data_IF_575206125383
#
_entry.id   IF_575206125383
#
_cell.length_a   1.000
_cell.length_b   1.000
_cell.length_c   1.000
_cell.angle_alpha   90.00
_cell.angle_beta   90.00
_cell.angle_gamma   90.00
#
_symmetry.space_group_name_H-M   'P 1'
#
loop_
_entity.id
_entity.type
_entity.pdbx_description
1 polymer ?
#
# COMPACT_ATOMS: atom_id res chain seq x y z
N UNK A 1 -61.76 -23.94 5.81
CA UNK A 1 -60.86 -23.21 6.38
C UNK A 1 -61.39 -22.50 7.60
N UNK A 2 -60.90 -22.05 9.55
CA UNK A 2 -61.60 -21.61 10.48
C UNK A 2 -60.79 -20.34 10.15
N UNK A 3 -61.46 -19.29 10.61
CA UNK A 3 -61.24 -17.29 10.83
C UNK A 3 -59.32 -17.22 11.08
N UNK A 4 -59.37 -18.70 11.98
CA UNK A 4 -58.14 -18.98 12.44
C UNK A 4 -56.96 -19.12 11.60
N UNK A 5 -57.40 -19.76 10.80
CA UNK A 5 -56.49 -20.25 9.95
C UNK A 5 -56.13 -19.74 8.43
N UNK A 6 -57.62 -18.55 8.04
CA UNK A 6 -56.93 -17.40 7.13
C UNK A 6 -56.01 -16.41 7.84
N UNK A 7 -56.12 -16.45 9.05
CA UNK A 7 -55.68 -15.54 9.70
C UNK A 7 -53.60 -16.16 9.84
N UNK A 8 -53.54 -16.99 10.21
CA UNK A 8 -52.42 -17.90 10.04
C UNK A 8 -51.86 -17.94 9.09
N UNK A 9 -52.68 -18.27 8.11
CA UNK A 9 -51.94 -18.29 6.62
C UNK A 9 -51.47 -16.64 5.97
N UNK A 10 -52.43 -15.71 6.54
CA UNK A 10 -51.89 -14.07 6.19
C UNK A 10 -50.36 -14.10 6.77
N UNK A 11 -50.37 -14.26 7.75
CA UNK A 11 -49.03 -14.15 8.60
C UNK A 11 -47.67 -14.87 7.64
N UNK A 12 -48.20 -16.47 7.31
CA UNK A 12 -47.16 -17.06 6.89
C UNK A 12 -47.04 -16.46 5.61
N UNK A 13 -47.62 -15.96 4.64
CA UNK A 13 -47.53 -14.84 3.62
C UNK A 13 -46.61 -13.74 3.87
N UNK A 14 -46.80 -13.14 5.15
CA UNK A 14 -46.38 -11.97 5.56
C UNK A 14 -44.38 -12.71 5.53
N UNK A 15 -44.36 -13.51 6.14
CA UNK A 15 -42.96 -14.39 6.45
C UNK A 15 -42.60 -14.53 5.15
N UNK A 16 -43.44 -15.21 4.18
CA UNK A 16 -42.72 -14.96 2.67
C UNK A 16 -41.98 -13.88 2.17
N UNK A 17 -42.39 -12.64 2.46
CA UNK A 17 -41.85 -11.49 1.86
C UNK A 17 -40.88 -10.85 2.45
N UNK A 18 -40.04 -11.38 3.57
CA UNK A 18 -39.21 -11.49 4.25
C UNK A 18 -37.82 -11.74 3.94
N UNK A 19 -37.08 -11.24 4.47
CA UNK A 19 -35.74 -12.28 3.60
C UNK A 19 -35.17 -13.15 4.58
N UNK A 20 -34.12 -14.11 3.27
CA UNK A 20 -34.35 -15.36 4.16
C UNK A 20 -33.72 -15.52 5.35
N UNK A 21 -32.66 -14.32 5.68
CA UNK A 21 -31.97 -14.60 7.42
C UNK A 21 -33.30 -14.48 7.90
N UNK A 22 -34.30 -13.37 7.71
CA UNK A 22 -35.74 -12.86 8.76
C UNK A 22 -36.08 -14.30 9.06
N UNK A 23 -37.00 -14.74 7.78
CA UNK A 23 -37.72 -16.06 7.66
C UNK A 23 -37.10 -16.96 8.76
N UNK A 24 -35.61 -17.47 8.57
CA UNK A 24 -34.91 -18.48 9.41
C UNK A 24 -34.85 -18.14 11.19
N UNK A 25 -34.59 -16.39 11.49
CA UNK A 25 -34.73 -15.79 12.66
C UNK A 25 -36.04 -16.48 13.47
N UNK A 26 -37.33 -16.02 12.25
CA UNK A 26 -38.14 -16.24 12.86
C UNK A 26 -38.75 -17.70 12.82
N UNK A 27 -38.47 -18.51 11.91
CA UNK A 27 -38.46 -19.96 12.35
C UNK A 27 -37.50 -20.38 13.64
N UNK A 28 -36.23 -20.10 13.82
CA UNK A 28 -35.37 -20.49 14.80
C UNK A 28 -36.18 -20.16 16.28
N UNK A 29 -36.91 -18.78 16.51
CA UNK A 29 -37.05 -18.35 17.46
C UNK A 29 -38.37 -18.36 17.89
N UNK A 30 -39.04 -19.29 16.80
CA UNK A 30 -41.18 -19.97 17.22
C UNK A 30 -40.55 -21.37 17.45
N UNK A 31 -39.88 -22.03 17.01
CA UNK A 31 -39.53 -23.56 16.72
C UNK A 31 -38.46 -24.18 17.81
N UNK A 32 -38.55 -25.65 18.27
CA UNK A 32 -37.63 -26.46 19.00
C UNK A 32 -36.40 -26.33 18.61
N UNK A 33 -36.32 -26.39 17.50
CA UNK A 33 -34.96 -26.02 16.50
C UNK A 33 -33.84 -24.78 17.31
N UNK A 34 -34.37 -23.78 17.51
CA UNK A 34 -33.92 -22.92 18.22
C UNK A 34 -32.92 -23.22 19.71
N UNK A 35 -33.93 -24.52 20.11
CA UNK A 35 -32.72 -24.68 21.32
C UNK A 35 -31.25 -25.30 20.89
N UNK A 36 -31.11 -26.06 19.37
CA UNK A 36 -29.85 -27.18 19.44
C UNK A 36 -28.99 -26.54 18.66
N UNK A 37 -27.95 -26.48 18.78
CA UNK A 37 -27.05 -25.49 18.35
C UNK A 37 -26.63 -26.31 16.87
N UNK A 38 -26.79 -27.61 16.87
CA UNK A 38 -26.86 -27.99 15.42
C UNK A 38 -27.88 -27.75 14.57
N UNK A 39 -28.93 -27.73 15.26
CA UNK A 39 -30.26 -27.47 14.11
C UNK A 39 -30.33 -25.75 13.65
N UNK A 40 -29.47 -25.53 15.04
CA UNK A 40 -29.40 -23.47 14.39
C UNK A 40 -28.31 -23.24 13.46
N UNK A 41 -27.26 -24.01 13.28
CA UNK A 41 -26.30 -24.18 12.29
C UNK A 41 -26.19 -24.97 10.52
N UNK A 42 -27.59 -26.42 10.88
CA UNK A 42 -28.21 -26.48 9.99
C UNK A 42 -29.06 -25.16 8.91
N UNK A 43 -29.60 -24.59 10.12
CA UNK A 43 -30.49 -23.66 9.24
C UNK A 43 -30.01 -22.63 9.13
N UNK A 44 -28.64 -22.15 9.71
CA UNK A 44 -27.98 -21.45 9.07
C UNK A 44 -27.36 -21.44 7.81
N UNK A 45 -26.70 -22.68 7.30
CA UNK A 45 -26.24 -23.30 6.16
C UNK A 45 -27.45 -23.38 4.89
N UNK A 46 -28.48 -23.52 5.44
CA UNK A 46 -29.59 -23.94 4.57
C UNK A 46 -30.11 -22.26 3.47
N UNK A 47 -29.99 -21.32 4.78
CA UNK A 47 -29.52 -20.18 4.56
C UNK A 47 -29.01 -19.23 4.06
N UNK A 48 -27.71 -19.46 3.97
CA UNK A 48 -26.82 -18.84 3.29
C UNK A 48 -26.85 -19.93 1.96
N UNK A 49 -27.23 -21.07 1.81
CA UNK A 49 -27.40 -21.41 0.02
C UNK A 49 -28.71 -20.93 -0.49
N UNK A 50 -30.00 -20.39 0.08
CA UNK A 50 -30.68 -19.72 -0.27
C UNK A 50 -30.36 -18.15 -0.38
N UNK A 51 -30.08 -17.92 0.19
CA UNK A 51 -29.09 -16.31 -0.67
C UNK A 51 -28.26 -16.43 -1.79
N UNK A 52 -27.52 -17.57 -1.54
CA UNK A 52 -26.59 -18.18 -2.95
C UNK A 52 -27.37 -18.81 -4.48
N UNK A 53 -28.52 -19.27 -4.11
CA UNK A 53 -29.47 -19.56 -5.02
C UNK A 53 -30.29 -18.73 -5.75
N UNK A 54 -30.44 -17.32 -5.12
CA UNK A 54 -31.19 -16.05 -5.34
C UNK A 54 -30.24 -15.53 -6.27
N UNK A 55 -30.99 -15.98 -7.45
CA UNK A 55 -30.61 -15.01 -8.69
C UNK A 55 -31.51 -13.99 -9.02
N UNK A 56 -32.73 -13.78 -8.60
CA UNK A 56 -33.52 -12.77 -8.69
C UNK A 56 -35.29 -12.95 -7.50
N UNK A 57 -35.27 -12.06 -7.16
CA UNK A 57 -36.63 -11.74 -6.47
C UNK A 57 -37.82 -12.11 -7.09
N UNK A 58 -38.78 -12.69 -6.84
CA UNK A 58 -39.85 -13.03 -7.57
C UNK A 58 -40.85 -12.28 -7.85
N UNK A 59 -41.88 -12.05 -8.81
CA UNK A 59 -42.38 -10.44 -9.54
C UNK A 59 -43.10 -9.57 -8.60
N UNK A 60 -43.50 -10.90 -7.46
CA UNK A 60 -43.94 -9.69 -6.30
C UNK A 60 -43.34 -9.33 -5.16
N UNK A 61 -41.87 -9.66 -5.10
CA UNK A 61 -41.18 -9.25 -3.89
C UNK A 61 -40.62 -10.15 -3.10
N UNK A 62 -41.77 -11.31 -3.21
CA UNK A 62 -41.60 -12.66 -2.08
C UNK A 62 -40.71 -13.56 -2.68
N UNK A 63 -39.48 -13.88 -1.45
CA UNK A 63 -38.21 -14.34 -1.33
C UNK A 63 -38.51 -15.19 -1.22
N UNK A 64 -38.51 -16.41 -2.43
CA UNK A 64 -39.06 -17.77 -2.46
C UNK A 64 -38.20 -18.43 -3.55
N UNK A 65 -38.06 -19.96 -3.31
CA UNK A 65 -37.39 -20.71 -3.82
C UNK A 65 -38.55 -21.63 -4.90
N UNK A 66 -38.32 -22.16 -6.25
CA UNK A 66 -38.87 -23.29 -7.28
C UNK A 66 -38.86 -24.51 -6.34
N UNK A 67 -39.95 -25.05 -6.41
CA UNK A 67 -39.59 -26.13 -6.44
C UNK A 67 -38.72 -27.48 -6.75
N UNK A 68 -37.87 -27.04 -8.06
CA UNK A 68 -36.48 -27.72 -8.06
C UNK A 68 -35.33 -27.44 -7.12
N UNK A 69 -35.26 -26.09 -7.01
CA UNK A 69 -34.47 -25.40 -5.98
C UNK A 69 -34.63 -25.90 -4.40
N UNK A 70 -35.95 -25.71 -4.02
CA UNK A 70 -36.43 -26.80 -2.76
C UNK A 70 -35.88 -27.90 -2.80
N UNK A 71 -35.98 -28.79 -3.73
CA UNK A 71 -35.86 -30.53 -3.78
C UNK A 71 -34.10 -30.37 -3.33
N UNK A 72 -33.44 -29.34 -3.76
CA UNK A 72 -32.18 -29.66 -3.74
C UNK A 72 -31.43 -28.92 -2.81
N UNK A 73 -32.19 -28.16 -2.05
CA UNK A 73 -32.28 -27.94 -0.31
C UNK A 73 -32.14 -28.85 0.37
N UNK A 74 -33.29 -29.40 0.10
CA UNK A 74 -33.89 -30.86 0.84
C UNK A 74 -32.41 -32.41 0.68
N UNK A 75 -32.15 -32.19 -0.63
CA UNK A 75 -30.95 -33.11 -0.57
C UNK A 75 -29.72 -32.69 0.43
N UNK A 76 -29.32 -31.36 0.00
CA UNK A 76 -28.15 -30.73 0.75
C UNK A 76 -28.15 -31.10 2.32
N UNK A 77 -29.77 -31.16 3.14
CA UNK A 77 -29.87 -31.36 4.13
C UNK A 77 -30.18 -32.88 4.68
N UNK A 78 -29.28 -33.28 3.80
CA UNK A 78 -30.37 -34.80 4.25
C UNK A 78 -31.57 -35.09 4.32
N UNK A 79 -32.18 -34.42 4.40
CA UNK A 79 -33.79 -34.47 4.22
C UNK A 79 -34.90 -35.06 2.93
N UNK A 80 -33.94 -35.69 1.90
CA UNK A 80 -34.84 -36.10 0.04
C UNK A 80 -36.22 -36.55 0.65
N UNK A 81 -36.72 -35.51 -0.34
CA UNK A 81 -38.08 -36.43 -0.57
C UNK A 81 -38.48 -36.33 -2.24
N UNK A 82 -39.30 -36.87 -2.33
CA UNK A 82 -40.39 -36.68 -3.54
C UNK A 82 -40.69 -35.39 -3.37
N UNK A 83 -41.43 -34.99 -5.21
CA UNK A 83 -41.30 -33.88 -5.90
C UNK A 83 -43.08 -34.01 -5.42
N UNK A 84 -44.15 -34.99 -5.66
CA UNK A 84 -45.24 -35.86 -5.09
C UNK A 84 -45.55 -35.36 -3.64
N UNK A 85 -44.25 -35.43 -2.62
CA UNK A 85 -44.56 -35.48 -0.95
C UNK A 85 -44.26 -33.67 -0.77
N UNK A 86 -43.41 -33.31 -1.28
CA UNK A 86 -43.36 -31.64 -1.00
C UNK A 86 -44.59 -30.88 -1.88
N UNK A 87 -45.13 -31.52 -3.03
CA UNK A 87 -46.24 -30.65 -3.38
C UNK A 87 -48.07 -30.97 -2.56
N UNK A 88 -47.65 -32.45 -1.88
CA UNK A 88 -48.57 -32.92 -0.82
C UNK A 88 -48.69 -32.20 0.39
N UNK A 89 -47.48 -31.79 0.99
CA UNK A 89 -47.65 -30.93 1.89
C UNK A 89 -47.91 -29.21 1.15
N UNK A 90 -47.38 -29.09 0.77
CA UNK A 90 -47.90 -27.45 0.07
C UNK A 90 -49.38 -27.23 -0.05
N UNK A 91 -50.10 -28.28 -0.46
CA UNK A 91 -51.40 -28.39 -1.11
C UNK A 91 -51.89 -28.75 0.65
N UNK A 92 -51.44 -29.36 1.49
CA UNK A 92 -52.22 -29.02 3.24
C UNK A 92 -51.93 -27.63 3.18
N UNK A 93 -51.06 -26.98 2.86
CA UNK A 93 -50.79 -25.61 3.91
C UNK A 93 -51.63 -24.57 2.96
N UNK A 94 -51.68 -24.90 2.16
CA UNK A 94 -52.30 -23.80 1.06
C UNK A 94 -53.39 -24.16 0.05
N UNK A 95 -55.00 -23.60 -0.27
CA UNK A 95 -55.80 -23.92 -0.93
C UNK A 95 -55.55 -23.63 -2.10
N UNK A 96 -54.73 -23.52 -2.76
CA UNK A 96 -54.08 -23.00 -3.75
C UNK A 96 -52.89 -23.68 -4.56
N UNK A 97 -52.37 -24.30 -5.64
CA UNK A 97 -51.66 -24.70 -5.92
C UNK A 97 -50.47 -23.82 -6.50
N UNK A 98 -49.75 -23.70 -5.79
CA UNK A 98 -48.39 -22.61 -4.89
C UNK A 98 -47.48 -23.83 -5.33
N UNK A 99 -46.24 -23.42 -6.71
CA UNK A 99 -45.02 -24.21 -6.64
C UNK A 99 -43.95 -23.27 -6.01
N UNK A 100 -44.44 -22.50 -5.46
CA UNK A 100 -42.82 -21.71 -4.78
C UNK A 100 -42.84 -22.09 -3.40
N UNK A 101 -41.43 -22.01 -2.57
CA UNK A 101 -41.36 -22.68 -1.70
C UNK A 101 -40.67 -21.29 -0.36
N UNK A 102 -41.06 -20.62 0.44
CA UNK A 102 -40.46 -19.58 1.18
C UNK A 102 -39.56 -20.87 2.24
N UNK A 103 -38.18 -20.47 2.91
CA UNK A 103 -37.25 -21.08 3.29
C UNK A 103 -37.74 -21.41 4.88
N UNK A 104 -39.02 -20.09 4.97
CA UNK A 104 -39.66 -20.73 6.34
C UNK A 104 -40.25 -22.18 5.96
N UNK A 105 -41.12 -22.41 5.14
CA UNK A 105 -42.19 -23.30 4.71
C UNK A 105 -41.31 -24.70 4.60
N UNK A 106 -39.92 -24.37 4.20
CA UNK A 106 -38.61 -25.72 3.77
C UNK A 106 -38.28 -25.76 5.16
N UNK A 107 -38.14 -24.98 5.99
CA UNK A 107 -37.64 -25.41 7.65
C UNK A 107 -38.52 -25.79 8.48
N UNK A 108 -40.26 -25.28 8.57
CA UNK A 108 -41.57 -26.62 8.67
C UNK A 108 -41.71 -27.50 8.71
N UNK A 109 -41.48 -27.86 6.87
CA UNK A 109 -41.23 -29.31 6.39
C UNK A 109 -39.98 -30.45 7.19
N UNK A 110 -38.91 -29.79 7.10
CA UNK A 110 -37.46 -30.44 7.43
C UNK A 110 -37.88 -31.27 8.52
N UNK A 111 -38.27 -30.13 9.54
CA UNK A 111 -38.61 -30.40 11.08
C UNK A 111 -39.76 -30.92 11.76
N UNK A 112 -40.81 -31.17 10.74
CA UNK A 112 -41.69 -31.48 11.09
C UNK A 112 -42.93 -30.65 11.84
N UNK A 113 -42.39 -29.71 11.98
CA UNK A 113 -43.19 -28.28 12.54
C UNK A 113 -44.74 -28.73 12.39
N UNK A 114 -45.23 -28.07 13.34
CA UNK A 114 -46.90 -27.17 12.96
C UNK A 114 -47.10 -25.75 12.76
N UNK A 115 -47.32 -25.78 11.29
CA UNK A 115 -47.16 -24.28 10.86
C UNK A 115 -48.00 -23.29 11.21
N UNK A 116 -49.02 -23.72 12.07
CA UNK A 116 -50.26 -22.91 12.47
C UNK A 116 -49.72 -22.24 14.20
N UNK A 117 -49.08 -23.35 14.71
CA UNK A 117 -49.08 -23.34 15.84
C UNK A 117 -47.49 -21.83 15.74
N UNK A 118 -46.70 -22.43 14.83
CA UNK A 118 -45.00 -21.55 14.82
C UNK A 118 -45.56 -19.99 14.44
N UNK A 119 -46.83 -19.87 12.83
CA UNK A 119 -46.68 -18.35 13.26
C UNK A 119 -48.02 -17.81 13.62
N UNK A 120 -48.28 -18.66 14.89
CA UNK A 120 -49.18 -17.54 15.95
C UNK A 120 -48.12 -17.75 17.17
N UNK A 121 -46.96 -18.49 16.90
CA UNK A 121 -46.12 -18.34 18.54
C UNK A 121 -45.24 -16.55 18.56
N UNK A 122 -45.49 -15.47 19.29
CA UNK A 122 -45.07 -14.48 19.68
C UNK A 122 -43.23 -15.16 18.88
N UNK A 123 -42.93 -14.15 17.67
CA UNK A 123 -41.58 -14.25 17.29
C UNK A 123 -40.33 -13.63 17.97
N UNK A 124 -40.85 -12.97 19.03
CA UNK A 124 -40.00 -12.44 20.09
C UNK A 124 -40.75 -11.81 21.41
N UNK A 125 -40.05 -12.52 22.73
CA UNK A 125 -40.92 -11.14 23.89
C UNK A 125 -40.76 -9.81 24.11
N UNK A 126 -39.15 -9.64 23.63
CA UNK A 126 -39.08 -8.21 23.98
C UNK A 126 -38.34 -7.80 22.38
N UNK A 127 -39.16 -7.61 21.82
CA UNK A 127 -39.07 -6.75 20.49
C UNK A 127 -38.00 -4.91 20.57
N UNK A 128 -38.10 -4.56 21.89
CA UNK A 128 -37.13 -3.50 22.47
C UNK A 128 -35.79 -3.89 22.65
N UNK A 129 -35.76 -4.75 23.53
CA UNK A 129 -34.06 -5.34 23.39
C UNK A 129 -33.53 -5.93 22.32
N UNK A 130 -34.46 -6.74 21.10
CA UNK A 130 -33.76 -6.98 20.13
C UNK A 130 -33.53 -6.12 19.09
N UNK A 131 -34.45 -4.89 19.48
CA UNK A 131 -34.18 -3.94 18.19
C UNK A 131 -32.74 -3.29 18.67
N UNK A 132 -32.17 -2.91 19.71
CA UNK A 132 -31.22 -2.39 20.59
C UNK A 132 -30.46 -3.27 19.94
N UNK A 133 -30.55 -4.74 20.31
CA UNK A 133 -28.49 -5.58 19.79
C UNK A 133 -28.77 -5.71 18.52
N UNK A 134 -29.70 -5.37 17.25
CA UNK A 134 -29.71 -5.30 16.17
C UNK A 134 -28.81 -3.71 16.09
N UNK A 135 -29.31 -2.59 16.37
CA UNK A 135 -28.35 -1.87 16.30
C UNK A 135 -26.94 -1.62 17.03
N UNK A 136 -26.54 -2.12 17.73
CA UNK A 136 -25.17 -2.06 18.19
C UNK A 136 -24.69 -3.22 17.22
N UNK A 137 -24.94 -4.40 16.67
CA UNK A 137 -24.18 -4.84 16.01
C UNK A 137 -23.95 -4.37 14.21
N UNK A 138 -25.20 -3.49 14.12
CA UNK A 138 -24.65 -2.32 12.77
C UNK A 138 -23.76 -1.07 13.08
N UNK A 139 -23.48 -0.58 14.72
CA UNK A 139 -22.56 0.18 15.25
C UNK A 139 -21.11 -0.03 14.89
N UNK A 140 -20.93 -1.75 15.79
CA UNK A 140 -20.07 -2.62 15.79
C UNK A 140 -19.52 -3.12 13.79
N UNK A 141 -20.40 -2.89 12.65
CA UNK A 141 -20.37 -3.80 11.63
C UNK A 141 -19.46 -2.43 11.11
N UNK A 142 -20.52 -1.20 11.43
CA UNK A 142 -19.58 0.43 10.81
C UNK A 142 -18.41 0.79 11.03
N UNK A 143 -18.03 0.44 12.81
CA UNK A 143 -16.74 0.87 13.30
C UNK A 143 -15.90 -0.06 12.86
N UNK A 144 -15.95 -1.33 12.60
CA UNK A 144 -14.91 -2.44 12.33
C UNK A 144 -14.44 -1.99 10.84
N UNK A 145 -15.72 -1.86 9.90
CA UNK A 145 -15.69 -1.27 8.63
C UNK A 145 -14.56 0.14 8.86
N UNK A 146 -15.12 0.64 9.47
CA UNK A 146 -13.58 1.98 9.59
C UNK A 146 -12.62 2.04 9.79
N UNK A 147 -12.11 0.84 10.84
CA UNK A 147 -10.66 0.13 11.30
C UNK A 147 -10.39 -0.33 9.82
N UNK A 148 -11.09 -1.48 9.23
CA UNK A 148 -10.14 -2.30 8.25
C UNK A 148 -9.72 -1.43 6.74
N UNK A 149 -10.90 0.04 6.77
CA UNK A 149 -10.20 0.89 6.04
C UNK A 149 -9.29 1.50 6.31
N UNK A 150 -9.00 1.85 7.07
CA UNK A 150 -8.22 2.94 7.72
C UNK A 150 -6.48 2.27 8.42
N UNK A 151 -6.39 0.57 8.52
CA UNK A 151 -5.68 0.03 8.40
C UNK A 151 -5.09 -0.27 6.74
N UNK A 152 -6.09 -0.59 5.86
CA UNK A 152 -5.55 -0.89 4.49
C UNK A 152 -5.08 0.77 3.98
N UNK A 153 -5.79 1.97 4.43
CA UNK A 153 -5.05 2.89 4.20
C UNK A 153 -3.54 3.15 4.60
N UNK A 154 -3.34 2.87 6.20
CA UNK A 154 -2.08 2.92 6.77
C UNK A 154 -0.61 1.77 5.90
N UNK A 155 -1.33 1.09 5.74
CA UNK A 155 -1.08 -0.37 4.60
C UNK A 155 -0.37 0.17 3.54
N UNK A 156 -1.23 0.93 2.97
CA UNK A 156 -0.96 1.23 1.58
C UNK A 156 0.31 2.63 1.78
N UNK A 157 0.08 3.60 2.42
CA UNK A 157 1.05 4.41 2.66
C UNK A 157 2.34 4.17 3.21
N UNK A 158 2.31 2.97 4.11
CA UNK A 158 4.02 2.31 4.91
C UNK A 158 4.64 1.72 3.50
N UNK A 159 3.66 1.26 2.48
CA UNK A 159 4.60 0.46 1.14
C UNK A 159 4.81 2.14 -0.17
N UNK A 160 3.97 3.01 -0.13
CA UNK A 160 4.51 4.11 -0.72
C UNK A 160 5.57 4.79 0.03
N UNK A 161 5.59 4.72 1.22
CA UNK A 161 7.09 5.48 2.10
C UNK A 161 7.98 4.81 1.75
N UNK A 162 7.93 2.95 1.40
CA UNK A 162 9.05 2.32 1.40
C UNK A 162 9.63 2.74 0.04
N UNK A 163 8.78 2.79 -0.99
CA UNK A 163 9.34 2.80 -2.41
C UNK A 163 9.64 4.24 -2.43
N UNK A 164 9.50 5.25 -1.96
CA UNK A 164 10.05 6.51 -1.58
C UNK A 164 11.83 6.35 -1.17
N UNK A 165 11.66 5.53 -0.18
CA UNK A 165 12.81 5.77 0.94
C UNK A 165 14.08 4.94 -0.08
N UNK A 166 13.69 3.35 -1.05
CA UNK A 166 14.51 3.01 -1.96
C UNK A 166 14.77 3.92 -3.11
N UNK A 167 13.82 4.82 -3.16
CA UNK A 167 14.36 6.02 -4.52
C UNK A 167 15.46 7.14 -3.85
N UNK A 168 14.99 7.29 -2.76
CA UNK A 168 15.77 8.13 -1.87
C UNK A 168 17.51 7.69 -1.52
N UNK A 169 17.32 6.22 -1.31
CA UNK A 169 19.32 5.63 -1.64
C UNK A 169 19.28 5.62 -2.57
N UNK A 170 18.74 5.23 -3.76
CA UNK A 170 19.17 4.97 -4.89
C UNK A 170 19.54 6.21 -5.29
N UNK A 171 19.52 8.07 -5.83
CA UNK A 171 19.42 8.86 -5.68
C UNK A 171 21.04 9.26 -4.87
N UNK A 172 20.66 8.80 -3.78
CA UNK A 172 22.10 9.25 -2.68
C UNK A 172 23.07 8.79 -3.37
N UNK A 173 23.16 7.22 -3.44
CA UNK A 173 24.23 6.36 -4.24
C UNK A 173 24.78 7.31 -5.65
N UNK A 174 23.80 7.05 -6.15
CA UNK A 174 24.26 7.99 -7.68
C UNK A 174 25.14 9.53 -7.32
N UNK A 175 24.48 10.01 -6.53
CA UNK A 175 25.00 11.77 -5.86
C UNK A 175 27.11 11.06 -5.18
N UNK A 176 27.00 10.04 -4.59
CA UNK A 176 28.19 9.53 -4.17
C UNK A 176 29.41 9.45 -5.32
N UNK A 177 28.45 8.61 -6.50
CA UNK A 177 29.30 8.46 -7.35
C UNK A 177 29.84 9.25 -8.47
N UNK A 178 28.57 10.43 -8.66
CA UNK A 178 29.34 11.75 -9.21
C UNK A 178 30.59 12.67 -8.33
N UNK A 179 30.11 12.28 -6.78
CA UNK A 179 30.99 13.06 -5.96
C UNK A 179 32.73 12.68 -6.10
N UNK A 180 33.02 10.99 -6.00
CA UNK A 180 34.28 10.29 -6.32
C UNK A 180 34.54 10.51 -7.94
N UNK A 181 33.50 10.73 -9.11
CA UNK A 181 34.15 11.06 -10.37
C UNK A 181 34.41 12.78 -10.41
N UNK A 182 33.98 13.83 -9.75
CA UNK A 182 34.11 15.01 -9.32
C UNK A 182 35.63 14.98 -8.82
N UNK A 183 36.07 14.20 -7.74
CA UNK A 183 37.07 14.18 -7.08
C UNK A 183 38.64 13.98 -7.47
N UNK A 184 38.18 12.48 -9.10
CA UNK A 184 39.24 12.08 -9.85
C UNK A 184 39.60 13.14 -10.79
N UNK A 185 38.70 13.80 -11.30
CA UNK A 185 39.03 15.03 -12.13
C UNK A 185 39.37 15.73 -12.28
N UNK A 186 39.15 16.38 -10.87
CA UNK A 186 40.26 17.86 -9.66
C UNK A 186 41.49 17.11 -9.24
N UNK A 187 41.91 16.07 -9.27
CA UNK A 187 43.19 15.23 -8.96
C UNK A 187 43.62 15.94 -10.09
N UNK A 188 43.40 14.53 -11.40
CA UNK A 188 43.60 14.77 -12.74
C UNK A 188 43.95 16.52 -13.64
N UNK A 189 43.07 17.13 -13.08
CA UNK A 189 43.61 18.65 -13.09
C UNK A 189 44.36 19.35 -12.78
N UNK A 190 44.72 18.82 -11.72
CA UNK A 190 45.73 19.54 -10.69
C UNK A 190 46.90 18.94 -11.10
N UNK A 191 47.17 17.92 -11.14
CA UNK A 191 48.57 17.88 -12.10
C UNK A 191 48.81 18.14 -13.09
N UNK A 192 48.02 18.06 -14.09
CA UNK A 192 48.25 18.80 -15.32
C UNK A 192 48.56 20.11 -15.29
N UNK A 193 47.63 20.82 -14.17
CA UNK A 193 48.24 22.00 -14.09
C UNK A 193 49.22 22.73 -13.61
N UNK A 194 50.03 21.17 -12.92
CA UNK A 194 51.38 21.75 -12.26
C UNK A 194 52.29 21.14 -13.12
N UNK A 195 51.75 20.21 -14.47
CA UNK A 195 53.00 19.93 -15.57
C UNK A 195 53.18 21.18 -16.16
N UNK A 196 51.69 22.14 -16.07
CA UNK A 196 51.99 23.33 -17.08
C UNK A 196 53.08 24.04 -16.63
N UNK A 197 53.02 24.48 -15.29
CA UNK A 197 53.76 25.14 -14.64
C UNK A 197 55.28 24.81 -14.84
N UNK A 198 55.43 23.41 -14.62
CA UNK A 198 56.99 23.34 -14.87
C UNK A 198 57.11 23.40 -16.15
N UNK A 199 56.37 23.19 -17.35
CA UNK A 199 57.04 23.74 -18.37
C UNK A 199 57.33 25.11 -18.92
N UNK A 200 56.12 26.07 -18.03
CA UNK A 200 56.33 27.50 -18.58
C UNK A 200 57.70 28.25 -17.84
N UNK A 201 58.02 26.95 -16.33
CA UNK A 201 58.98 27.43 -15.80
C UNK A 201 60.44 27.05 -16.49
N UNK A 202 60.28 26.11 -17.52
CA UNK A 202 61.39 25.19 -18.16
C UNK A 202 61.86 26.82 -18.76
N UNK A 203 60.44 26.90 -19.67
CA UNK A 203 60.65 28.00 -20.99
C UNK A 203 61.13 29.44 -20.73
N UNK A 204 60.52 29.82 -19.75
CA UNK A 204 61.47 31.19 -19.05
C UNK A 204 63.22 31.12 -19.02
N UNK A 205 63.52 30.02 -18.46
CA UNK A 205 64.70 29.61 -18.44
C UNK A 205 65.35 29.29 -19.21
N UNK A 206 64.81 29.12 -20.50
CA UNK A 206 65.17 28.97 -22.01
C UNK A 206 65.53 30.13 -22.47
N UNK A 207 64.31 31.09 -22.62
CA UNK A 207 64.28 32.88 -22.73
C UNK A 207 65.05 33.69 -22.28
N UNK A 208 65.56 33.42 -21.23
CA UNK A 208 66.71 34.49 -20.07
C UNK A 208 67.95 33.91 -20.40
N UNK A 209 67.94 32.49 -20.91
CA UNK A 209 69.31 31.98 -21.37
C UNK A 209 69.93 33.09 -22.98
N UNK A 210 68.66 32.46 -23.80
CA UNK A 210 68.73 33.17 -25.25
C UNK A 210 68.69 34.56 -25.04
N UNK A 211 68.11 35.29 -23.96
CA UNK A 211 67.93 36.70 -24.00
C UNK A 211 69.31 37.55 -23.68
N UNK A 212 70.19 36.41 -22.79
CA UNK A 212 71.50 37.08 -22.13
C UNK A 212 72.66 37.04 -23.45
N UNK A 213 72.47 35.77 -24.12
CA UNK A 213 73.35 35.60 -24.76
C UNK A 213 73.07 36.44 -26.31
N UNK A 214 71.65 37.33 -26.50
CA UNK A 214 71.63 38.35 -27.27
C UNK A 214 72.22 39.70 -26.63
N UNK A 215 72.02 39.83 -25.59
CA UNK A 215 72.89 40.77 -24.70
C UNK A 215 74.26 40.61 -24.78
N UNK A 216 74.78 39.68 -24.57
CA UNK A 216 76.15 39.17 -24.58
C UNK A 216 76.53 39.61 -26.01
N UNK A 217 76.11 38.94 -27.25
CA UNK A 217 76.82 39.21 -28.15
C UNK A 217 76.73 40.81 -28.60
N UNK A 218 75.31 42.00 -28.29
CA UNK A 218 75.16 43.25 -28.86
C UNK A 218 76.24 44.06 -27.85
N UNK A 219 76.65 43.79 -26.71
CA UNK A 219 77.72 44.35 -25.75
C UNK A 219 79.34 44.25 -26.62
N UNK A 220 79.08 42.85 -27.72
CA UNK A 220 80.61 42.68 -28.06
C UNK A 220 80.65 43.58 -29.63
N UNK A 221 79.42 43.73 -30.23
CA UNK A 221 79.51 44.43 -31.58
C UNK A 221 79.51 45.98 -31.01
N UNK A 222 78.68 45.94 -30.53
CA UNK A 222 78.75 47.81 -29.98
C UNK A 222 80.02 48.29 -29.17
N UNK A 223 81.18 47.37 -28.63
CA UNK A 223 82.55 47.78 -28.27
C UNK A 223 82.93 48.14 -29.15
N UNK A 224 83.33 49.34 -29.22
CA UNK A 224 85.00 50.04 -30.22
C UNK A 224 86.27 49.57 -30.35
N UNK A 225 86.36 48.95 -28.67
CA UNK A 225 87.73 48.77 -28.00
C UNK A 225 87.89 46.75 -28.82
N UNK A 226 87.21 46.16 -29.42
CA UNK A 226 87.25 44.95 -29.91
C UNK A 226 87.31 44.66 -31.35
N UNK A 227 88.45 44.07 -31.70
CA UNK A 227 88.54 43.76 -33.37
C UNK A 227 88.09 44.15 -34.17
N UNK A 228 87.92 44.56 -35.35
CA UNK A 228 86.65 44.73 -36.46
C UNK A 228 86.03 43.23 -36.80
N UNK A 229 87.26 42.31 -37.38
CA UNK A 229 86.93 40.91 -37.19
C UNK A 229 85.98 40.23 -36.12
N UNK A 230 86.09 40.30 -34.66
CA UNK A 230 85.43 39.82 -33.61
C UNK A 230 84.06 40.33 -33.45
N UNK A 231 83.81 41.74 -34.29
CA UNK A 231 82.87 43.19 -34.11
C UNK A 231 81.77 42.34 -35.10
N UNK A 232 82.23 41.50 -36.54
CA UNK A 232 81.23 41.40 -37.74
C UNK A 232 81.32 39.32 -37.18
N UNK A 233 81.91 38.82 -36.46
CA UNK A 233 81.67 38.13 -36.42
C UNK A 233 80.67 37.40 -35.35
N UNK A 234 80.41 38.68 -34.52
CA UNK A 234 79.69 38.77 -33.27
C UNK A 234 78.06 38.67 -34.03
N UNK A 235 77.99 40.11 -34.53
CA UNK A 235 77.48 40.75 -35.23
C UNK A 235 76.59 39.13 -36.48
N UNK A 236 77.64 38.63 -37.44
CA UNK A 236 76.55 37.34 -37.97
C UNK A 236 76.24 36.50 -37.07
N UNK A 237 76.67 36.08 -35.49
CA UNK A 237 76.04 35.05 -34.86
C UNK A 237 74.79 35.67 -33.84
N UNK A 238 75.01 37.12 -34.10
CA UNK A 238 73.96 37.97 -33.37
C UNK A 238 72.29 37.28 -34.55
N UNK A 239 72.95 37.70 -35.81
CA UNK A 239 71.92 37.94 -36.85
C UNK A 239 71.61 36.47 -37.18
N UNK A 240 72.48 35.55 -36.98
CA UNK A 240 72.09 34.18 -36.75
C UNK A 240 70.81 33.75 -36.06
N UNK A 241 71.43 34.25 -34.49
CA UNK A 241 70.28 34.24 -33.01
C UNK A 241 69.19 34.70 -33.46
N UNK A 242 68.51 35.74 -34.29
CA UNK A 242 67.94 36.40 -34.46
C UNK A 242 67.12 36.00 -35.58
N UNK A 243 67.57 35.26 -36.78
CA UNK A 243 67.09 34.66 -38.12
C UNK A 243 66.43 33.34 -37.39
N UNK A 244 67.23 32.42 -36.48
CA UNK A 244 67.06 31.11 -36.66
C UNK A 244 66.47 31.13 -35.20
N UNK A 245 65.08 31.04 -34.97
CA UNK A 245 64.53 30.86 -33.47
C UNK A 245 65.12 29.38 -33.20
N UNK A 246 66.18 29.56 -32.17
CA UNK A 246 66.40 28.29 -31.54
C UNK A 246 65.51 27.27 -31.61
N UNK A 247 65.61 25.42 -31.78
CA UNK A 247 65.03 25.05 -32.18
C UNK A 247 64.75 24.36 -30.80
N UNK A 248 65.64 24.45 -29.74
CA UNK A 248 65.10 24.15 -28.75
C UNK A 248 63.90 24.98 -28.12
N UNK A 249 63.73 26.86 -27.91
CA UNK A 249 62.74 27.62 -27.84
C UNK A 249 62.07 27.07 -28.21
N UNK A 250 61.57 26.71 -29.71
CA UNK A 250 60.68 26.60 -30.57
C UNK A 250 59.60 25.24 -30.05
N UNK A 251 60.70 23.93 -29.47
CA UNK A 251 60.32 22.72 -28.95
C UNK A 251 59.80 23.02 -27.68
N UNK A 252 60.20 23.83 -26.71
CA UNK A 252 59.57 24.51 -25.57
C UNK A 252 58.47 24.82 -25.33
N UNK A 253 57.76 26.16 -26.62
CA UNK A 253 57.04 26.68 -26.74
C UNK A 253 55.75 25.86 -27.05
N UNK A 254 56.40 24.51 -27.85
CA UNK A 254 55.33 23.83 -28.43
C UNK A 254 54.69 22.47 -27.45
N UNK A 255 55.77 22.81 -26.23
CA UNK A 255 55.23 21.38 -24.70
C UNK A 255 54.55 22.69 -24.54
N UNK A 256 55.03 23.70 -24.06
CA UNK A 256 53.93 24.61 -22.97
C UNK A 256 52.67 24.34 -23.52
N UNK A 257 52.43 24.87 -24.86
CA UNK A 257 51.38 24.82 -25.59
C UNK A 257 50.43 23.93 -25.67
N UNK A 258 50.66 22.91 -25.68
CA UNK A 258 50.01 21.42 -25.96
C UNK A 258 49.42 21.35 -24.39
N UNK A 259 50.62 21.55 -23.21
CA UNK A 259 50.49 21.40 -21.58
C UNK A 259 49.56 22.18 -21.41
N UNK A 260 49.02 23.52 -21.92
CA UNK A 260 48.09 24.46 -21.57
C UNK A 260 46.56 24.44 -22.17
N UNK A 261 46.78 23.32 -23.52
CA UNK A 261 45.28 23.17 -23.94
C UNK A 261 45.05 22.09 -23.13
N UNK A 262 45.76 20.66 -22.92
CA UNK A 262 45.45 19.80 -22.12
C UNK A 262 44.94 20.16 -20.94
N UNK A 263 45.86 21.22 -19.93
CA UNK A 263 44.78 21.45 -18.27
C UNK A 263 43.63 22.02 -18.63
N UNK A 264 43.56 23.12 -20.14
CA UNK A 264 42.38 24.11 -19.81
C UNK A 264 40.97 22.96 -20.57
N UNK A 265 41.58 22.20 -21.10
CA UNK A 265 40.22 21.00 -21.89
C UNK A 265 39.88 20.20 -20.23
N UNK A 266 40.91 19.74 -19.21
CA UNK A 266 40.90 19.17 -17.67
C UNK A 266 40.17 20.36 -17.19
N UNK A 267 40.03 21.71 -16.94
CA UNK A 267 39.18 22.65 -15.97
C UNK A 267 37.92 22.33 -17.16
N UNK A 268 37.54 22.38 -18.19
CA UNK A 268 36.11 22.24 -18.59
C UNK A 268 35.58 21.18 -18.39
N UNK A 269 36.45 19.71 -18.28
CA UNK A 269 35.99 18.53 -17.45
C UNK A 269 35.47 18.70 -16.41
N UNK A 270 36.53 19.11 -15.72
CA UNK A 270 36.29 19.33 -14.29
C UNK A 270 34.76 20.21 -13.76
N UNK A 271 34.87 21.43 -14.60
CA UNK A 271 33.58 22.31 -14.19
C UNK A 271 32.31 21.59 -14.97
N UNK A 272 32.44 20.79 -15.85
CA UNK A 272 31.12 19.61 -16.10
C UNK A 272 30.67 18.71 -14.74
N UNK A 273 31.71 18.16 -14.56
CA UNK A 273 31.42 17.18 -13.16
C UNK A 273 31.05 17.97 -12.25
N UNK A 274 31.33 18.99 -11.64
CA UNK A 274 31.06 19.86 -10.41
C UNK A 274 29.14 19.98 -10.66
N UNK A 275 28.54 20.56 -12.16
CA UNK A 275 27.69 20.75 -12.16
C UNK A 275 26.77 19.43 -12.55
N UNK A 276 26.99 18.24 -12.95
CA UNK A 276 26.59 17.15 -13.17
C UNK A 276 26.73 16.54 -11.19
N UNK A 277 27.14 17.13 -10.00
CA UNK A 277 27.28 16.73 -9.00
C UNK A 277 26.65 17.49 -8.46
N UNK A 278 26.49 18.98 -8.35
CA UNK A 278 25.05 19.99 -8.04
C UNK A 278 23.90 19.55 -8.54
N UNK A 279 23.72 18.87 -9.71
CA UNK A 279 21.91 18.55 -10.25
C UNK A 279 22.14 17.49 -9.36
N UNK A 280 23.15 16.10 -9.46
CA UNK A 280 22.57 14.78 -8.49
C UNK A 280 22.40 14.95 -7.11
N UNK A 281 23.31 16.41 -6.63
CA UNK A 281 22.59 16.04 -4.67
C UNK A 281 21.27 17.39 -5.17
N UNK A 282 20.91 18.15 -5.71
CA UNK A 282 19.41 18.30 -5.70
C UNK A 282 18.72 17.28 -5.51
N UNK A 283 18.83 16.26 -6.93
CA UNK A 283 17.92 15.35 -7.11
C UNK A 283 17.49 14.66 -5.70
N UNK A 284 18.80 14.00 -5.25
CA UNK A 284 18.96 13.25 -4.16
C UNK A 284 18.39 14.44 -3.18
N UNK A 285 18.45 15.79 -2.87
CA UNK A 285 17.97 15.83 -1.31
C UNK A 285 16.44 16.01 -1.85
N UNK A 286 16.08 16.30 -3.14
CA UNK A 286 14.48 16.32 -3.49
C UNK A 286 14.05 14.74 -3.21
N UNK A 287 14.27 14.15 -3.71
CA UNK A 287 14.29 12.43 -2.77
C UNK A 287 13.94 12.16 -1.28
N UNK A 288 14.60 12.61 -1.06
CA UNK A 288 14.93 12.37 0.52
C UNK A 288 14.10 13.19 1.15
N UNK A 289 13.42 14.39 1.02
CA UNK A 289 12.30 15.27 1.46
C UNK A 289 10.70 14.65 1.33
N UNK A 290 11.08 14.40 -0.20
CA UNK A 290 9.31 13.19 -0.20
C UNK A 290 9.93 11.79 0.45
N UNK A 291 10.39 11.12 0.38
CA UNK A 291 10.88 10.06 1.95
C UNK A 291 10.02 10.56 2.62
N UNK A 292 10.44 11.54 3.63
CA UNK A 292 10.10 11.86 4.78
C UNK A 292 8.84 12.19 4.93
N UNK A 293 8.12 13.20 4.08
CA UNK A 293 6.52 13.40 3.72
C UNK A 293 5.78 12.38 3.53
N UNK A 294 6.40 11.35 2.55
CA UNK A 294 5.39 9.70 2.57
C UNK A 294 5.36 9.21 3.97
N UNK A 295 6.86 9.40 4.91
CA UNK A 295 7.22 8.68 5.84
C UNK A 295 5.80 8.84 7.38
N UNK A 296 6.05 10.66 7.19
CA UNK A 296 4.63 11.48 8.28
C UNK A 296 3.77 11.15 7.55
N UNK A 297 3.52 10.90 6.45
CA UNK A 297 2.01 10.17 5.94
C UNK A 297 1.60 9.27 6.16
N UNK A 298 2.56 8.05 6.01
CA UNK A 298 2.08 6.58 6.71
C UNK A 298 2.20 6.73 8.10
N UNK A 299 2.78 7.35 9.41
CA UNK A 299 3.11 7.25 10.33
C UNK A 299 1.35 7.60 10.97
N UNK A 300 0.95 9.13 10.62
CA UNK A 300 -0.50 9.89 10.45
C UNK A 300 -1.24 8.65 10.17
N UNK A 301 -1.17 7.88 9.48
CA UNK A 301 -2.45 6.79 8.54
C UNK A 301 -2.22 5.71 9.51
N UNK A 302 -1.39 5.46 9.98
CA UNK A 302 -0.75 3.96 10.84
C UNK A 302 -1.68 4.48 12.22
N UNK A 303 -1.56 5.65 13.01
CA UNK A 303 -2.60 6.46 14.08
C UNK A 303 -3.89 6.16 14.08
N UNK A 304 -4.65 6.76 12.78
CA UNK A 304 -5.74 6.93 12.54
C UNK A 304 -6.01 5.30 12.67
N UNK A 305 -5.46 4.33 12.39
CA UNK A 305 -6.10 2.93 12.96
C UNK A 305 -6.19 2.50 13.88
N UNK A 306 -4.76 2.94 14.87
CA UNK A 306 -5.04 2.98 16.17
C UNK A 306 -6.01 2.92 17.12
N UNK A 307 -6.16 4.32 16.80
CA UNK A 307 -7.16 5.37 17.45
C UNK A 307 -8.46 4.69 17.07
N UNK A 308 -8.68 4.28 15.94
CA UNK A 308 -10.15 3.05 15.66
C UNK A 308 -10.71 2.02 16.57
N UNK A 309 -9.60 1.44 17.50
CA UNK A 309 -9.10 0.12 17.76
C UNK A 309 -9.98 -0.01 19.00
N UNK A 310 -9.76 1.10 20.23
CA UNK A 310 -10.45 1.30 20.62
C UNK A 310 -12.11 1.20 21.11
N UNK A 311 -12.43 2.15 20.02
CA UNK A 311 -13.97 2.05 19.48
C UNK A 311 -14.65 0.85 18.84
N UNK A 312 -13.97 0.13 18.06
CA UNK A 312 -14.59 -1.01 17.63
C UNK A 312 -14.30 -2.08 19.14
N UNK A 313 -13.54 -1.96 19.58
CA UNK A 313 -13.56 -3.05 20.83
C UNK A 313 -14.57 -2.61 21.68
N UNK A 314 -15.19 -1.11 21.96
CA UNK A 314 -16.10 -0.92 22.92
C UNK A 314 -17.56 -1.16 22.26
N UNK A 315 -17.97 -1.09 20.81
CA UNK A 315 -18.67 -1.35 20.53
C UNK A 315 -19.01 -3.17 20.03
N UNK A 316 -18.02 -3.90 20.43
CA UNK A 316 -18.15 -4.88 20.18
C UNK A 316 -18.73 -5.36 21.81
N UNK A 317 -18.17 -4.93 22.89
CA UNK A 317 -18.50 -5.10 24.33
C UNK A 317 -19.99 -4.82 24.67
N UNK A 318 -20.60 -4.06 24.13
CA UNK A 318 -21.60 -3.09 23.77
C UNK A 318 -22.46 -4.31 23.21
N UNK A 319 -22.52 -4.65 21.99
CA UNK A 319 -22.98 -5.60 21.31
C UNK A 319 -22.99 -7.21 22.24
N UNK A 320 -22.02 -7.63 22.70
CA UNK A 320 -21.93 -8.68 23.59
C UNK A 320 -22.48 -8.57 25.01
N UNK A 321 -23.14 -7.46 25.67
CA UNK A 321 -23.30 -7.19 26.89
C UNK A 321 -24.94 -7.10 26.08
N UNK A 322 -25.53 -6.58 25.09
CA UNK A 322 -26.74 -6.34 24.62
C UNK A 322 -27.67 -8.29 24.45
N UNK A 323 -26.76 -8.80 23.41
CA UNK A 323 -27.27 -9.96 23.24
C UNK A 323 -27.16 -10.99 24.65
N UNK A 324 -26.50 -10.60 25.57
CA UNK A 324 -26.83 -11.58 27.46
C UNK A 324 -27.71 -11.17 27.75
N UNK A 325 -27.98 -10.48 27.78
CA UNK A 325 -29.29 -9.94 27.66
C UNK A 325 -30.71 -10.01 27.49
N UNK A 326 -30.42 -10.43 26.28
CA UNK A 326 -31.56 -11.02 25.32
C UNK A 326 -31.85 -12.40 26.07
N UNK A 327 -30.64 -13.28 25.57
CA UNK A 327 -30.49 -14.44 26.48
C UNK A 327 -30.96 -14.65 27.73
N UNK A 328 -30.35 -14.04 28.71
CA UNK A 328 -31.25 -13.70 29.77
C UNK A 328 -32.68 -13.59 30.26
N UNK A 329 -33.56 -12.79 29.27
CA UNK A 329 -34.30 -12.01 29.87
C UNK A 329 -35.28 -13.15 28.68
N UNK A 330 -35.40 -13.57 27.42
CA UNK A 330 -36.44 -14.15 26.78
C UNK A 330 -36.08 -15.92 27.10
N UNK A 331 -37.39 -16.55 26.93
CA UNK A 331 -37.66 -17.88 26.69
C UNK A 331 -37.57 -17.91 25.03
N UNK A 332 -37.91 -16.53 24.87
CA UNK A 332 -37.91 -16.72 23.07
C UNK A 332 -36.78 -15.94 22.10
N UNK A 333 -36.55 -15.73 20.82
CA UNK A 333 -35.42 -14.87 20.92
C UNK A 333 -34.32 -15.64 20.67
N UNK A 334 -34.08 -16.60 20.46
CA UNK A 334 -33.10 -17.43 20.51
C UNK A 334 -32.72 -17.88 19.06
N UNK A 335 -32.99 -17.55 17.81
CA UNK A 335 -32.61 -17.23 16.42
C UNK A 335 -32.27 -16.06 16.21
N UNK A 336 -32.59 -14.84 16.88
CA UNK A 336 -32.19 -13.87 16.74
C UNK A 336 -30.98 -13.92 17.34
N UNK A 337 -30.85 -13.95 18.81
CA UNK A 337 -29.16 -14.13 19.25
C UNK A 337 -28.56 -15.02 18.82
N UNK A 338 -28.92 -16.19 18.36
CA UNK A 338 -27.73 -16.52 16.89
C UNK A 338 -27.21 -16.77 16.08
N UNK A 339 -28.24 -15.56 15.38
CA UNK A 339 -27.65 -15.27 14.35
C UNK A 339 -26.59 -13.86 14.42
N UNK A 340 -27.17 -12.99 15.55
CA UNK A 340 -26.38 -12.01 15.77
C UNK A 340 -24.81 -12.63 16.38
N UNK A 341 -24.80 -13.23 17.74
CA UNK A 341 -23.99 -13.96 17.46
C UNK A 341 -22.99 -14.41 16.46
N UNK A 342 -23.20 -15.35 15.69
CA UNK A 342 -23.16 -15.42 14.45
C UNK A 342 -22.15 -14.57 13.65
N UNK A 343 -22.95 -13.32 13.04
CA UNK A 343 -22.61 -12.00 12.56
C UNK A 343 -21.34 -11.77 13.36
N UNK A 344 -21.54 -11.83 15.19
CA UNK A 344 -20.03 -10.88 15.84
C UNK A 344 -18.88 -11.46 15.84
N UNK A 345 -19.26 -13.22 15.79
CA UNK A 345 -18.17 -14.31 15.56
C UNK A 345 -17.32 -14.15 13.77
N UNK A 346 -18.42 -14.20 13.21
CA UNK A 346 -17.17 -13.47 11.74
C UNK A 346 -17.03 -11.95 11.54
N UNK A 347 -17.38 -11.24 12.18
CA UNK A 347 -16.89 -9.75 12.30
C UNK A 347 -15.69 -9.80 13.28
N UNK A 348 -15.75 -10.93 14.61
CA UNK A 348 -14.37 -11.07 15.17
C UNK A 348 -12.96 -11.83 14.18
N UNK A 349 -13.58 -12.48 13.24
CA UNK A 349 -12.12 -13.16 12.60
C UNK A 349 -11.61 -11.80 11.69
N UNK A 350 -12.19 -10.88 11.42
CA UNK A 350 -12.11 -9.78 10.62
C UNK A 350 -11.07 -8.70 11.49
N UNK A 351 -11.53 -9.32 12.61
CA UNK A 351 -10.87 -7.94 13.68
C UNK A 351 -9.34 -8.68 14.03
N UNK A 352 -8.71 -7.41 13.31
CA UNK A 352 -6.75 -7.68 12.70
C UNK A 352 -6.35 -7.84 14.09
N UNK A 353 -5.89 -8.70 15.19
CA UNK A 353 -5.15 -9.25 16.01
C UNK A 353 -3.91 -9.30 15.71
N UNK A 354 -3.77 -10.28 14.40
CA UNK A 354 -2.79 -10.78 13.28
C UNK A 354 -2.40 -9.26 12.81
N UNK A 355 -3.35 -8.57 11.93
CA UNK A 355 -3.11 -7.98 10.84
C UNK A 355 -2.50 -6.71 11.39
N UNK A 356 -3.24 -6.40 12.85
CA UNK A 356 -2.43 -5.22 13.51
C UNK A 356 -0.78 -4.91 14.28
N UNK A 357 -1.12 -6.15 14.85
CA UNK A 357 0.28 -6.44 15.04
C UNK A 357 1.41 -6.52 13.71
N UNK A 358 1.12 -7.03 12.91
CA UNK A 358 2.00 -7.09 11.96
C UNK A 358 1.83 -5.69 10.97
N UNK A 359 0.80 -4.90 10.99
CA UNK A 359 0.98 -3.49 10.57
C UNK A 359 2.16 -2.72 11.50
N UNK A 360 1.82 -2.89 12.81
CA UNK A 360 2.55 -2.28 14.24
C UNK A 360 3.91 -2.43 13.83
N UNK A 361 4.46 -4.01 13.95
CA UNK A 361 5.67 -4.58 13.68
C UNK A 361 6.19 -4.10 12.10
N UNK A 362 5.55 -4.12 10.72
CA UNK A 362 5.88 -3.49 9.85
C UNK A 362 6.04 -1.56 10.00
N UNK A 363 5.72 -0.73 10.96
CA UNK A 363 6.03 0.01 10.68
C UNK A 363 7.06 0.44 11.84
N UNK A 364 7.08 -0.19 12.80
CA UNK A 364 8.50 -0.23 14.22
C UNK A 364 9.69 -0.93 13.11
N UNK A 365 9.37 -1.76 12.30
CA UNK A 365 10.78 -2.53 11.02
C UNK A 365 11.17 -0.89 10.15
N UNK A 366 10.16 -0.15 9.68
CA UNK A 366 10.48 1.06 8.78
C UNK A 366 11.06 2.01 9.94
N UNK A 367 10.72 2.47 10.94
CA UNK A 367 11.01 3.38 12.04
C UNK A 367 12.49 2.46 12.01
N UNK A 368 13.02 1.42 12.69
CA UNK A 368 13.96 1.34 13.18
C UNK A 368 14.94 1.10 12.47
N UNK A 369 15.19 0.39 11.10
CA UNK A 369 15.96 0.52 9.82
C UNK A 369 16.40 1.60 9.54
N UNK A 370 15.79 2.90 9.98
CA UNK A 370 16.10 4.05 9.57
C UNK A 370 17.11 4.99 10.44
N UNK A 371 16.66 4.58 12.24
CA UNK A 371 17.10 5.28 13.01
C UNK A 371 18.89 3.60 12.52
N UNK A 372 19.20 2.74 12.28
CA UNK A 372 20.34 2.18 11.97
C UNK A 372 20.91 3.15 10.39
N UNK A 373 19.88 3.39 9.70
CA UNK A 373 21.00 3.85 8.55
C UNK A 373 21.61 5.60 8.90
N UNK A 374 20.68 6.37 9.59
CA UNK A 374 21.34 7.68 10.12
C UNK A 374 22.42 7.74 11.32
N UNK A 375 22.48 6.25 11.99
CA UNK A 375 23.45 6.19 12.72
C UNK A 375 25.30 5.39 11.79
N UNK A 376 24.64 5.16 10.48
CA UNK A 376 26.51 4.70 9.68
C UNK A 376 26.70 5.79 8.68
N UNK A 377 26.36 7.18 8.81
CA UNK A 377 26.47 7.86 7.36
C UNK A 377 27.16 8.84 8.98
#
# INVERSE_FOLDING_TARGET
MTANDETALAKLNELRRKSFRDQATWFLNTSSAGESPEKCESVRRIEQKCEAIESNPGDDGERVLDEFQAMRLLEYSNNACSAPELRNWLDGVYDSKRRRVSLAELLIFINGDDWKKLVDSPACSDLIAERRAKDHVDELKTELKRLIDAARDGAKAAEDARQAEKVAIEKEADATKAAEKQRQQELSSRELLAKEKEYLISLNKLEEKANQRKADLECIVSDSSKGVVARQKANAELAILLSQDSSGLRAARMKQETAAKKSSEALVSCKKAVFELESTLHLARAARAEATKRKEMAIAAARVAEEAIPSAQDAFEKASRALDDIQKKSKGGRGTVFFLNADLNEQRRYLPQSQFVIAQKRADEVMHSISSSSSSS
#
